data_IF_868449568196
#
_entry.id   IF_868449568196
#
_cell.length_a   1.000
_cell.length_b   1.000
_cell.length_c   1.000
_cell.angle_alpha   90.00
_cell.angle_beta   90.00
_cell.angle_gamma   90.00
#
_symmetry.space_group_name_H-M   'P 1'
#
loop_
_entity.id
_entity.type
_entity.pdbx_description
1 polymer ?
#
# COMPACT_ATOMS: atom_id res chain seq x y z
N UNK A 1 8.53 -22.14 -2.65
CA UNK A 1 7.74 -23.24 -1.23
C UNK A 1 7.02 -22.84 -0.96
N UNK A 2 6.71 -21.80 -0.25
CA UNK A 2 5.84 -21.41 0.61
C UNK A 2 4.22 -20.59 -0.21
N UNK A 3 4.35 -20.30 -1.04
CA UNK A 3 3.07 -20.45 -2.28
C UNK A 3 2.42 -21.98 -2.58
N UNK A 4 3.12 -22.70 -3.08
CA UNK A 4 3.30 -24.35 -3.34
C UNK A 4 2.62 -24.76 -1.72
N UNK A 5 3.06 -24.42 -1.15
CA UNK A 5 2.40 -25.23 0.41
C UNK A 5 1.21 -24.93 0.92
N UNK A 6 0.88 -23.14 0.12
CA UNK A 6 -0.40 -22.76 0.54
C UNK A 6 -1.69 -23.24 -0.38
N UNK A 7 -1.24 -23.42 -1.82
CA UNK A 7 -1.90 -24.29 -2.87
C UNK A 7 -2.18 -25.60 -3.24
N UNK A 8 -1.28 -26.12 -2.39
CA UNK A 8 -1.40 -27.39 -2.90
C UNK A 8 -0.80 -28.59 -1.58
N UNK A 9 -0.59 -28.19 -0.49
CA UNK A 9 -0.11 -28.47 0.71
C UNK A 9 0.98 -29.55 0.88
N UNK A 10 1.06 -30.30 1.55
CA UNK A 10 2.20 -31.08 1.43
C UNK A 10 2.85 -31.61 0.13
N UNK A 11 4.03 -31.81 -0.09
CA UNK A 11 4.56 -32.29 -1.16
C UNK A 11 4.64 -33.93 -0.82
N UNK A 12 3.40 -34.14 -2.04
CA UNK A 12 4.38 -35.55 -3.13
C UNK A 12 5.08 -36.21 -3.52
N UNK A 13 5.85 -37.40 -2.93
CA UNK A 13 6.91 -37.31 -3.41
C UNK A 13 6.92 -37.49 -5.14
N UNK A 14 5.62 -38.40 -5.30
CA UNK A 14 5.42 -38.91 -6.94
C UNK A 14 4.90 -37.74 -7.90
N UNK A 15 4.53 -37.12 -7.20
CA UNK A 15 3.50 -36.15 -7.90
C UNK A 15 3.97 -34.68 -7.68
N UNK A 16 5.42 -34.01 -7.58
CA UNK A 16 5.65 -32.46 -7.40
C UNK A 16 5.04 -31.58 -8.29
N UNK A 17 4.18 -30.81 -7.23
CA UNK A 17 3.58 -29.69 -8.78
C UNK A 17 4.50 -28.70 -9.65
N UNK A 18 5.17 -29.28 -10.57
CA UNK A 18 6.56 -28.75 -11.44
C UNK A 18 6.12 -27.17 -12.30
N UNK A 19 4.61 -27.31 -12.98
CA UNK A 19 3.97 -26.72 -13.79
C UNK A 19 3.96 -25.01 -13.01
N UNK A 20 3.47 -25.61 -11.61
CA UNK A 20 3.26 -24.03 -10.50
C UNK A 20 4.28 -23.36 -10.08
N UNK A 21 5.63 -24.10 -9.53
CA UNK A 21 7.08 -24.02 -9.43
C UNK A 21 7.65 -23.44 -10.50
N UNK A 22 7.52 -23.64 -11.89
CA UNK A 22 7.81 -23.19 -13.09
C UNK A 22 7.03 -21.93 -13.16
N UNK A 23 5.94 -21.43 -13.20
CA UNK A 23 5.45 -20.47 -13.56
C UNK A 23 5.80 -19.44 -12.90
N UNK A 24 6.15 -19.84 -11.59
CA UNK A 24 6.35 -18.73 -10.16
C UNK A 24 7.77 -18.82 -10.32
N UNK A 25 8.76 -19.18 -10.68
CA UNK A 25 10.43 -19.10 -11.12
C UNK A 25 10.14 -18.23 -11.71
N UNK A 26 9.56 -18.36 -13.07
CA UNK A 26 9.59 -17.56 -13.96
C UNK A 26 8.88 -16.22 -13.76
N UNK A 27 8.08 -15.63 -13.30
CA UNK A 27 7.27 -14.81 -12.96
C UNK A 27 8.57 -13.84 -11.65
N UNK A 28 8.86 -14.62 -10.99
CA UNK A 28 9.85 -13.83 -10.03
C UNK A 28 11.29 -13.56 -9.83
N UNK A 29 11.33 -14.80 -10.43
CA UNK A 29 12.88 -14.72 -10.81
C UNK A 29 13.46 -14.39 -12.24
N UNK A 30 12.64 -14.59 -13.29
CA UNK A 30 12.72 -14.69 -14.46
C UNK A 30 13.98 -16.30 -14.84
N UNK A 31 13.51 -16.81 -14.04
CA UNK A 31 14.26 -18.00 -14.14
C UNK A 31 13.67 -19.04 -14.12
N UNK A 32 13.77 -20.69 -14.45
CA UNK A 32 13.04 -21.30 -14.88
C UNK A 32 14.32 -22.88 -14.56
N UNK A 33 15.57 -22.53 -14.33
CA UNK A 33 16.62 -23.58 -14.19
C UNK A 33 15.89 -24.29 -13.38
N UNK A 34 16.40 -25.98 -14.07
CA UNK A 34 16.38 -27.07 -12.93
C UNK A 34 17.25 -27.43 -11.90
N UNK A 35 17.94 -26.09 -11.66
CA UNK A 35 18.79 -25.99 -9.90
C UNK A 35 17.71 -25.27 -8.91
N UNK A 36 17.53 -24.04 -9.92
CA UNK A 36 16.16 -23.58 -9.21
C UNK A 36 15.00 -24.55 -9.17
N UNK A 37 14.58 -25.61 -9.76
CA UNK A 37 13.36 -26.17 -9.37
C UNK A 37 13.22 -27.11 -8.33
N UNK A 38 14.54 -27.53 -8.44
CA UNK A 38 15.03 -28.80 -7.54
C UNK A 38 15.53 -27.77 -5.70
N UNK A 39 15.74 -26.84 -5.98
CA UNK A 39 15.77 -26.19 -5.04
C UNK A 39 14.52 -25.27 -4.06
N UNK A 40 13.26 -25.53 -4.91
CA UNK A 40 12.08 -25.26 -4.64
C UNK A 40 11.43 -26.53 -4.04
N UNK A 41 11.82 -27.71 -4.52
CA UNK A 41 11.30 -28.68 -4.14
C UNK A 41 11.77 -29.31 -2.75
N UNK A 42 12.91 -29.35 -2.95
CA UNK A 42 13.64 -29.32 -1.29
C UNK A 42 12.94 -28.81 -0.38
N UNK A 43 13.27 -27.40 -0.46
CA UNK A 43 12.51 -26.40 0.45
C UNK A 43 10.88 -26.52 0.53
N UNK A 44 10.37 -27.24 -0.67
CA UNK A 44 8.98 -27.27 -0.25
C UNK A 44 8.67 -28.50 0.94
N UNK A 45 9.50 -29.61 0.69
CA UNK A 45 9.49 -30.95 1.55
C UNK A 45 9.96 -30.48 2.81
N UNK A 46 10.74 -29.61 3.02
CA UNK A 46 11.28 -29.12 4.44
C UNK A 46 10.25 -28.71 4.84
N UNK A 47 9.14 -28.04 4.82
CA UNK A 47 8.12 -27.22 5.09
C UNK A 47 6.38 -28.16 5.08
N UNK A 48 6.91 -29.71 5.22
CA UNK A 48 5.58 -30.77 5.11
C UNK A 48 4.86 -30.34 6.81
N UNK A 49 3.76 -30.55 6.88
CA UNK A 49 2.90 -30.60 7.72
C UNK A 49 2.39 -29.34 8.10
N UNK A 50 2.84 -27.77 7.43
CA UNK A 50 2.60 -26.44 7.49
C UNK A 50 1.15 -25.92 6.99
N UNK A 51 0.22 -26.03 7.53
CA UNK A 51 -1.45 -25.39 7.60
C UNK A 51 -1.01 -24.44 6.14
N UNK A 52 -1.57 -24.36 5.48
CA UNK A 52 -2.19 -23.33 4.36
C UNK A 52 -2.01 -21.55 5.03
N UNK A 53 -2.70 -21.70 5.88
CA UNK A 53 -2.86 -19.95 6.90
C UNK A 53 -1.31 -19.46 7.27
N UNK A 54 -0.93 -21.00 7.28
CA UNK A 54 0.76 -20.83 8.34
C UNK A 54 1.84 -20.37 7.17
N UNK A 55 1.56 -20.88 5.64
CA UNK A 55 2.27 -21.06 5.15
C UNK A 55 1.85 -19.38 4.21
N UNK A 56 1.29 -18.93 4.15
CA UNK A 56 0.77 -17.51 3.66
C UNK A 56 1.03 -16.44 4.86
N UNK A 57 0.78 -16.75 5.82
CA UNK A 57 1.49 -15.77 6.67
C UNK A 57 3.00 -15.76 6.67
N UNK A 58 3.75 -16.60 6.74
CA UNK A 58 5.20 -17.04 6.36
C UNK A 58 5.44 -16.06 5.25
N UNK A 59 4.75 -16.16 3.82
CA UNK A 59 4.81 -15.61 2.86
C UNK A 59 5.17 -14.33 2.47
N UNK A 60 4.18 -13.49 3.39
CA UNK A 60 3.42 -12.22 3.36
C UNK A 60 4.51 -11.76 4.48
N UNK A 61 5.17 -12.21 5.49
CA UNK A 61 6.49 -12.10 6.62
C UNK A 61 7.54 -11.98 5.54
N UNK A 62 7.42 -12.92 5.04
CA UNK A 62 9.32 -12.79 4.11
C UNK A 62 9.05 -11.64 3.21
N UNK A 63 8.37 -11.38 2.31
CA UNK A 63 7.97 -9.98 1.60
C UNK A 63 7.82 -8.88 1.90
N UNK A 64 7.44 -9.00 3.14
CA UNK A 64 7.32 -7.33 3.62
C UNK A 64 8.43 -6.86 4.13
N UNK A 65 9.76 -7.98 3.80
CA UNK A 65 10.97 -7.33 4.10
C UNK A 65 11.93 -6.99 2.90
N UNK A 66 11.02 -7.26 1.84
CA UNK A 66 11.60 -6.90 0.42
C UNK A 66 11.85 -5.50 -0.01
N UNK A 67 13.03 -5.04 0.10
CA UNK A 67 12.85 -3.31 -0.79
C UNK A 67 11.69 -3.26 -1.53
N UNK A 68 10.86 -2.24 -1.51
CA UNK A 68 10.24 -2.04 -2.75
C UNK A 68 8.58 -2.57 -1.98
N UNK A 69 8.42 -3.56 -0.87
CA UNK A 69 7.24 -3.69 -0.61
C UNK A 69 6.51 -1.93 -0.26
N UNK A 70 4.86 -2.64 -0.91
CA UNK A 70 4.14 -1.60 -0.67
C UNK A 70 4.45 -0.34 -1.55
N UNK A 71 5.20 -0.67 -2.63
CA UNK A 71 5.40 0.98 -3.24
C UNK A 71 4.27 0.52 -4.17
N UNK A 72 3.81 1.74 -5.07
CA UNK A 72 3.28 2.01 -5.69
C UNK A 72 4.55 2.79 -7.10
N UNK A 73 5.23 2.08 -8.00
CA UNK A 73 5.80 2.37 -8.91
C UNK A 73 5.32 3.47 -10.28
N UNK A 74 5.84 4.98 -10.34
CA UNK A 74 5.51 5.55 -11.84
C UNK A 74 6.50 6.04 -12.39
N UNK A 75 6.64 5.38 -13.71
CA UNK A 75 7.49 5.80 -14.77
C UNK A 75 7.49 7.21 -15.41
N UNK A 76 8.93 7.69 -14.72
CA UNK A 76 8.70 8.87 -15.38
C UNK A 76 10.15 9.10 -16.33
N UNK A 77 10.21 10.15 -17.38
CA UNK A 77 10.99 9.88 -18.50
C UNK A 77 12.77 9.60 -18.46
N UNK A 78 13.25 9.88 -17.13
CA UNK A 78 14.21 9.72 -16.58
C UNK A 78 14.40 8.85 -14.87
N UNK A 79 13.32 8.91 -14.33
CA UNK A 79 13.34 8.53 -12.96
C UNK A 79 12.02 7.59 -12.99
N UNK A 80 12.41 6.67 -11.73
CA UNK A 80 10.62 5.88 -11.43
C UNK A 80 11.02 6.18 -9.88
N UNK A 81 9.32 6.95 -9.37
CA UNK A 81 9.06 7.24 -8.60
C UNK A 81 8.61 5.89 -7.53
N UNK A 82 8.80 5.38 -6.37
CA UNK A 82 7.66 4.50 -5.80
C UNK A 82 7.54 5.08 -4.22
N UNK A 83 6.18 5.18 -4.27
CA UNK A 83 5.17 5.72 -3.48
C UNK A 83 5.08 4.38 -2.77
N UNK A 84 5.41 4.39 -1.08
CA UNK A 84 4.86 3.84 -0.14
C UNK A 84 5.21 3.93 1.49
N UNK A 85 4.97 2.96 2.22
CA UNK A 85 4.33 3.08 3.41
C UNK A 85 5.00 4.59 4.25
N UNK A 86 6.78 4.73 3.71
CA UNK A 86 7.16 5.59 4.66
C UNK A 86 7.64 6.50 3.96
N UNK A 87 7.39 6.88 2.51
CA UNK A 87 7.51 8.13 2.03
C UNK A 87 7.56 7.65 0.08
N UNK A 88 8.37 8.71 -0.22
CA UNK A 88 8.68 8.18 -1.99
C UNK A 88 9.99 8.03 -2.11
N UNK A 89 10.84 7.02 -2.73
CA UNK A 89 11.78 6.17 -3.24
C UNK A 89 11.90 7.14 -5.04
N UNK A 90 13.11 7.30 -5.15
CA UNK A 90 13.35 8.19 -6.48
C UNK A 90 14.30 7.55 -6.64
N UNK A 91 14.18 6.64 -7.69
CA UNK A 91 15.12 5.34 -8.87
C UNK A 91 15.67 6.10 -10.23
N UNK A 92 16.64 5.49 -10.04
CA UNK A 92 17.57 7.11 -11.00
C UNK A 92 18.37 5.87 -12.38
N UNK A 93 17.80 4.84 -12.87
CA UNK A 93 18.16 3.89 -13.95
C UNK A 93 19.18 4.92 -15.28
N UNK A 94 20.10 4.67 -15.57
CA UNK A 94 21.11 2.87 -15.45
C UNK A 94 21.53 2.68 -13.85
N UNK A 95 21.91 4.08 -13.44
CA UNK A 95 22.84 3.83 -12.43
C UNK A 95 22.67 2.60 -10.99
N UNK A 96 21.26 2.84 -10.80
CA UNK A 96 20.96 1.58 -9.99
C UNK A 96 20.60 2.38 -8.37
N UNK A 97 21.41 3.53 -8.23
CA UNK A 97 21.06 4.22 -7.09
C UNK A 97 19.22 4.54 -7.07
N UNK A 98 19.40 4.94 -5.53
CA UNK A 98 17.80 5.40 -5.18
C UNK A 98 18.16 6.65 -4.46
N UNK A 99 17.21 7.02 -4.09
CA UNK A 99 17.00 8.23 -2.76
C UNK A 99 15.69 8.42 -2.14
N UNK A 100 15.45 7.85 -1.39
CA UNK A 100 14.54 7.47 -0.14
C UNK A 100 14.45 9.07 0.78
N UNK A 101 13.20 9.80 0.69
CA UNK A 101 12.41 10.87 1.42
C UNK A 101 11.41 10.38 1.97
N UNK A 102 11.64 10.34 3.60
CA UNK A 102 10.01 10.13 4.26
C UNK A 102 9.50 11.55 4.23
N UNK A 103 7.68 10.65 4.57
CA UNK A 103 6.97 11.55 5.27
C UNK A 103 7.43 12.41 5.44
N UNK A 104 7.65 12.16 6.75
CA UNK A 104 8.49 13.84 7.91
C UNK A 104 9.16 14.46 7.56
N UNK A 105 9.83 14.22 6.04
CA UNK A 105 10.75 15.45 5.27
C UNK A 105 9.97 16.15 4.38
N UNK A 106 8.84 15.75 3.99
CA UNK A 106 8.15 16.39 2.89
C UNK A 106 7.40 17.46 3.45
N UNK A 107 7.26 18.51 3.11
CA UNK A 107 6.86 20.33 3.22
C UNK A 107 5.77 20.44 2.27
N UNK A 108 5.79 19.95 0.95
CA UNK A 108 4.82 20.27 0.55
C UNK A 108 4.50 19.44 -1.08
N UNK A 109 3.66 19.33 -1.61
CA UNK A 109 4.23 18.25 -2.99
C UNK A 109 3.07 19.04 -4.36
N UNK A 110 3.56 19.64 -5.49
CA UNK A 110 2.75 20.16 -6.53
C UNK A 110 2.20 19.12 -8.10
N UNK A 111 1.45 19.07 -8.37
CA UNK A 111 1.27 18.37 -9.57
C UNK A 111 0.85 20.18 -10.90
N UNK A 112 1.63 20.15 -11.93
CA UNK A 112 0.83 21.44 -12.83
C UNK A 112 1.84 20.66 -13.92
N UNK A 113 0.56 20.89 -14.81
CA UNK A 113 1.10 20.26 -16.35
C UNK A 113 1.32 18.66 -16.18
N UNK A 114 2.80 18.52 -16.86
CA UNK A 114 3.53 17.21 -16.49
C UNK A 114 4.71 17.36 -15.50
N UNK A 115 4.79 18.29 -14.79
CA UNK A 115 5.60 18.16 -13.62
C UNK A 115 5.10 18.19 -12.44
N UNK A 116 5.76 16.91 -11.81
CA UNK A 116 5.72 16.44 -10.29
C UNK A 116 6.62 17.22 -9.47
N UNK A 117 6.45 18.38 -8.90
CA UNK A 117 7.66 18.82 -7.86
C UNK A 117 7.30 18.79 -6.29
N UNK A 118 8.83 18.29 -5.90
CA UNK A 118 8.60 17.80 -4.25
C UNK A 118 9.05 18.92 -3.44
N UNK A 119 9.03 19.31 -2.58
CA UNK A 119 9.39 20.09 -1.23
C UNK A 119 9.79 19.70 0.00
N UNK A 120 10.93 19.45 0.68
CA UNK A 120 10.97 18.42 1.58
C UNK A 120 12.77 19.22 2.10
N UNK A 121 12.72 18.47 3.42
CA UNK A 121 14.38 18.53 3.93
C UNK A 121 15.18 17.92 3.62
N UNK A 122 15.95 17.69 2.85
CA UNK A 122 17.18 16.86 2.62
C UNK A 122 17.81 16.30 3.74
N UNK A 123 18.70 15.47 3.72
CA UNK A 123 19.57 14.40 4.91
C UNK A 123 20.15 15.52 5.44
N UNK A 124 20.36 16.80 5.51
CA UNK A 124 21.36 17.87 6.40
C UNK A 124 20.42 18.62 6.65
N UNK A 125 19.07 18.55 6.58
CA UNK A 125 18.00 19.22 7.20
C UNK A 125 17.97 21.01 6.20
N UNK A 126 18.54 20.65 4.80
CA UNK A 126 18.63 22.00 4.01
C UNK A 126 17.05 22.10 3.00
N UNK A 127 16.49 22.54 3.04
CA UNK A 127 15.00 22.66 1.85
C UNK A 127 15.58 22.09 0.44
N UNK A 128 15.15 21.55 0.03
CA UNK A 128 15.15 20.68 -1.05
C UNK A 128 14.34 20.77 -2.57
N UNK A 129 14.39 20.62 -3.24
CA UNK A 129 12.86 20.28 -4.45
C UNK A 129 13.24 19.14 -5.25
N UNK A 130 12.73 18.67 -5.54
CA UNK A 130 12.53 17.39 -6.65
C UNK A 130 11.32 17.50 -7.48
N UNK A 131 12.11 17.76 -8.88
CA UNK A 131 11.35 17.93 -10.15
C UNK A 131 11.28 16.94 -10.98
N UNK A 132 9.88 16.06 -11.47
CA UNK A 132 9.87 15.00 -11.94
C UNK A 132 8.95 15.83 -12.94
N UNK A 133 9.51 15.31 -14.72
CA UNK A 133 8.74 15.75 -15.73
C UNK A 133 8.09 14.22 -16.18
N UNK A 134 6.74 14.17 -15.98
CA UNK A 134 5.85 12.55 -16.31
C UNK A 134 5.77 12.82 -17.73
N UNK A 135 5.38 11.50 -18.24
CA UNK A 135 5.07 11.51 -19.92
C UNK A 135 3.86 12.25 -20.10
N UNK A 136 2.76 12.46 -19.12
CA UNK A 136 1.21 12.98 -19.58
C UNK A 136 1.00 13.79 -17.75
N UNK A 137 -0.02 14.80 -17.90
CA UNK A 137 -0.81 15.57 -17.13
C UNK A 137 -1.68 14.72 -16.03
N UNK A 138 -1.96 13.53 -16.43
CA UNK A 138 -2.69 12.26 -15.74
C UNK A 138 -1.72 11.54 -14.45
N UNK A 139 -0.18 11.64 -14.91
CA UNK A 139 0.85 10.88 -15.05
C UNK A 139 1.23 11.78 -13.54
N UNK A 140 1.60 13.01 -14.12
CA UNK A 140 2.26 13.96 -13.08
C UNK A 140 0.65 14.08 -11.60
N UNK A 141 -0.33 13.99 -12.10
CA UNK A 141 -1.63 14.29 -10.94
C UNK A 141 -1.69 12.33 -10.32
N UNK A 142 -1.55 11.67 -10.80
CA UNK A 142 -1.59 10.37 -10.36
C UNK A 142 -0.43 10.28 -8.90
N UNK A 143 0.65 10.34 -9.33
CA UNK A 143 1.55 10.72 -9.04
C UNK A 143 1.45 11.57 -7.41
N UNK A 144 1.14 12.50 -7.66
CA UNK A 144 0.59 13.55 -6.70
C UNK A 144 -0.30 13.27 -5.61
N UNK A 145 -1.82 12.31 -6.42
CA UNK A 145 -2.74 11.77 -5.44
C UNK A 145 -2.20 10.70 -4.96
N UNK A 146 -1.33 9.54 -5.52
CA UNK A 146 -0.71 8.39 -4.82
C UNK A 146 0.00 9.21 -3.85
N UNK A 147 0.74 10.08 -3.81
CA UNK A 147 1.57 10.36 -2.87
C UNK A 147 0.82 11.52 -1.63
N UNK A 148 -0.01 11.78 -1.66
CA UNK A 148 -1.05 12.87 -0.65
C UNK A 148 -1.84 11.74 -0.08
N UNK A 149 -2.62 10.47 -0.76
CA UNK A 149 -3.60 9.71 -0.30
C UNK A 149 -2.26 8.59 0.43
N UNK A 150 -1.13 8.31 0.35
CA UNK A 150 -0.75 7.18 1.07
C UNK A 150 0.31 7.95 2.32
N UNK A 151 0.18 9.07 2.05
CA UNK A 151 0.80 10.17 3.46
C UNK A 151 -0.32 10.13 4.30
N UNK A 152 -1.46 10.78 3.73
CA UNK A 152 -2.84 10.32 4.98
C UNK A 152 -2.74 9.20 5.20
N UNK A 153 -3.02 8.40 4.80
CA UNK A 153 -3.20 7.09 5.20
C UNK A 153 -2.00 6.33 6.39
N UNK A 154 -0.69 6.78 5.70
CA UNK A 154 0.27 5.70 6.38
C UNK A 154 0.60 6.85 8.09
N UNK A 155 0.38 8.26 8.09
CA UNK A 155 1.26 9.34 8.46
C UNK A 155 -0.02 9.67 9.56
N UNK A 156 -0.98 10.02 9.01
CA UNK A 156 -1.91 11.27 9.58
C UNK A 156 -2.82 10.05 10.70
N UNK A 157 -3.29 11.14 11.59
CA UNK A 157 -4.35 10.23 12.48
C UNK A 157 -5.82 10.26 11.81
N UNK A 158 -6.24 11.78 11.35
CA UNK A 158 -7.77 10.79 10.94
C UNK A 158 -7.32 11.56 9.12
N UNK A 159 -8.36 10.54 8.24
CA UNK A 159 -8.30 11.42 6.99
C UNK A 159 -8.89 12.72 6.71
N UNK A 160 -10.14 12.89 7.70
CA UNK A 160 -10.62 14.29 7.88
C UNK A 160 -9.77 15.53 8.20
N UNK A 161 -8.88 15.40 9.20
CA UNK A 161 -7.59 15.84 9.65
C UNK A 161 -6.72 16.10 8.54
N UNK A 162 -6.07 14.91 7.32
CA UNK A 162 -5.32 15.71 6.51
C UNK A 162 -6.07 16.37 5.64
N UNK A 163 -7.03 16.24 5.14
CA UNK A 163 -8.06 16.33 4.23
C UNK A 163 -8.11 17.97 4.26
N UNK A 164 -8.48 18.82 5.82
CA UNK A 164 -8.68 19.73 6.42
C UNK A 164 -7.62 20.54 6.07
N UNK A 165 -6.55 19.52 7.01
CA UNK A 165 -4.85 20.56 6.39
C UNK A 165 -4.74 20.63 5.24
N UNK A 166 -5.06 20.32 4.02
CA UNK A 166 -4.62 20.49 2.64
C UNK A 166 -5.34 20.98 2.29
N UNK A 167 -7.05 21.31 2.69
CA UNK A 167 -7.99 22.39 2.58
C UNK A 167 -8.03 23.84 2.78
N UNK A 168 -7.78 23.55 3.81
CA UNK A 168 -7.07 24.94 5.27
C UNK A 168 -5.54 25.43 4.42
N UNK A 169 -5.37 26.01 3.32
CA UNK A 169 -4.43 26.86 3.23
C UNK A 169 -4.21 27.45 4.29
N UNK A 170 -3.15 28.09 4.81
CA UNK A 170 -2.52 28.96 5.46
C UNK A 170 -3.68 30.40 5.14
N UNK A 171 -4.18 31.19 6.24
CA UNK A 171 -4.60 32.14 5.50
C UNK A 171 -3.99 33.42 4.13
N UNK A 172 -3.21 33.31 4.16
CA UNK A 172 -2.35 33.93 3.00
C UNK A 172 -2.96 33.26 1.50
N UNK A 173 -3.35 32.07 1.57
CA UNK A 173 -3.57 31.08 0.34
C UNK A 173 -4.64 31.38 -0.11
N UNK A 174 -5.90 31.89 0.76
CA UNK A 174 -7.18 32.02 0.90
C UNK A 174 -7.53 33.60 0.17
N UNK A 175 -6.35 34.64 0.64
CA UNK A 175 -6.45 35.88 0.44
C UNK A 175 -5.95 35.72 -1.08
N UNK A 176 -5.19 34.93 -1.64
CA UNK A 176 -4.37 34.57 -2.69
C UNK A 176 -5.52 34.19 -3.90
N UNK A 177 -6.04 33.45 -3.49
CA UNK A 177 -7.41 32.98 -4.52
C UNK A 177 -8.00 34.19 -4.74
N UNK A 178 -8.77 34.91 -4.09
CA UNK A 178 -9.67 35.75 -4.36
C UNK A 178 -9.30 36.56 -5.41
N UNK A 179 -8.06 36.93 -5.84
CA UNK A 179 -7.21 37.93 -6.62
C UNK A 179 -6.54 37.67 -8.06
N UNK A 180 -6.70 36.04 -7.90
CA UNK A 180 -6.35 35.38 -8.88
C UNK A 180 -6.97 34.04 -9.34
N UNK A 181 -8.11 33.82 -10.31
CA UNK A 181 -8.60 32.55 -10.40
C UNK A 181 -7.90 31.69 -11.38
N UNK A 182 -6.57 31.78 -12.21
CA UNK A 182 -6.12 30.92 -12.86
C UNK A 182 -5.00 30.47 -12.03
N UNK A 183 -4.90 30.76 -10.08
CA UNK A 183 -4.21 29.78 -9.57
C UNK A 183 -4.33 28.30 -8.96
N UNK A 184 -3.55 27.49 -9.17
CA UNK A 184 -4.07 26.11 -8.46
C UNK A 184 -4.75 26.07 -6.99
N UNK A 185 -4.05 26.82 -6.59
CA UNK A 185 -5.39 28.01 -5.77
C UNK A 185 -6.97 27.20 -5.74
N UNK A 186 -6.72 26.17 -5.58
CA UNK A 186 -8.70 26.13 -5.04
C UNK A 186 -9.24 24.36 -5.92
N UNK A 187 -7.85 23.58 -6.61
CA UNK A 187 -8.54 22.54 -6.77
C UNK A 187 -9.10 21.14 -5.88
N UNK A 188 -9.95 21.24 -5.70
CA UNK A 188 -10.58 20.00 -4.85
C UNK A 188 -9.69 18.45 -4.88
N UNK A 189 -8.20 18.55 -4.13
CA UNK A 189 -8.35 17.25 -4.33
C UNK A 189 -9.34 16.33 -3.58
N UNK A 190 -9.87 15.26 -3.84
CA UNK A 190 -10.91 14.43 -3.25
C UNK A 190 -9.48 13.28 -3.03
N UNK A 191 -9.85 12.94 -2.07
CA UNK A 191 -9.09 11.59 -1.47
C UNK A 191 -9.84 10.16 -1.78
N UNK A 192 -9.36 9.72 -2.22
CA UNK A 192 -10.12 8.32 -2.49
C UNK A 192 -10.08 7.42 -1.47
N UNK A 193 -9.26 7.52 -0.42
CA UNK A 193 -9.24 6.46 0.48
C UNK A 193 -10.33 7.68 1.81
N UNK A 194 -11.12 7.04 2.75
CA UNK A 194 -12.19 7.26 3.91
C UNK A 194 -11.67 7.28 5.49
N UNK A 195 -10.54 6.53 5.49
CA UNK A 195 -10.01 5.80 6.81
C UNK A 195 -8.59 5.79 6.56
N UNK A 196 -7.84 6.48 7.81
CA UNK A 196 -6.14 6.16 7.67
C UNK A 196 -5.86 4.61 8.22
N UNK A 197 -4.89 3.87 8.36
CA UNK A 197 -4.19 2.85 9.17
C UNK A 197 -4.78 2.89 10.39
N UNK A 198 -4.59 3.77 11.30
CA UNK A 198 -4.67 4.28 12.40
C UNK A 198 -6.56 3.85 12.57
N UNK A 199 -7.21 4.69 11.84
CA UNK A 199 -8.73 4.52 12.01
C UNK A 199 -9.21 2.88 11.50
N UNK A 200 -8.83 2.78 9.99
CA UNK A 200 -8.94 1.37 10.13
C UNK A 200 -8.59 -0.13 11.37
N UNK A 201 -7.27 0.51 11.68
CA UNK A 201 -6.89 -0.51 13.06
C UNK A 201 -8.06 -0.23 14.52
N UNK A 202 -8.04 0.43 14.70
CA UNK A 202 -9.33 1.14 15.72
C UNK A 202 -10.81 0.60 15.43
N UNK A 203 -10.49 0.52 14.28
CA UNK A 203 -12.22 0.18 14.04
C UNK A 203 -12.43 -1.53 14.19
N UNK A 204 -11.02 -2.17 13.31
CA UNK A 204 -11.45 -3.34 13.51
C UNK A 204 -11.50 -4.26 15.01
N UNK A 205 -10.60 -3.40 15.74
CA UNK A 205 -10.13 -3.85 17.11
C UNK A 205 -11.43 -3.46 18.22
N UNK A 206 -12.36 -2.52 17.70
CA UNK A 206 -13.63 -2.37 18.23
C UNK A 206 -14.79 -3.10 17.90
N UNK A 207 -14.80 -3.24 16.45
CA UNK A 207 -15.94 -4.24 15.82
C UNK A 207 -15.56 -5.63 16.48
N UNK A 208 -14.02 -6.02 16.77
CA UNK A 208 -13.72 -7.81 17.21
C UNK A 208 -14.44 -7.55 18.61
N UNK A 209 -13.35 -6.32 19.44
CA UNK A 209 -13.79 -6.67 21.26
C UNK A 209 -15.42 -5.60 21.93
N UNK A 210 -16.32 -5.39 20.62
CA UNK A 210 -17.08 -5.19 20.97
C UNK A 210 -18.50 -5.86 21.96
N UNK A 211 -18.43 -5.77 23.36
CA UNK A 211 -19.77 -6.72 24.16
C UNK A 211 -20.42 -6.97 22.41
N UNK A 212 -21.36 -8.78 22.85
CA UNK A 212 -22.05 -8.78 22.63
C UNK A 212 -23.06 -7.76 23.56
N UNK A 213 -23.85 -6.88 23.09
CA UNK A 213 -24.66 -6.84 24.19
C UNK A 213 -25.76 -7.50 24.09
N UNK A 214 -25.91 -8.19 25.39
CA UNK A 214 -27.42 -9.05 25.28
C UNK A 214 -28.61 -8.82 25.01
N UNK A 215 -29.05 -8.24 23.58
CA UNK A 215 -30.15 -7.36 23.85
C UNK A 215 -30.70 -8.76 22.31
N UNK A 216 -30.85 -9.87 23.05
CA UNK A 216 -31.47 -11.40 22.17
C UNK A 216 -31.94 -12.10 23.09
N UNK A 217 -31.78 -11.88 24.32
CA UNK A 217 -32.58 -13.28 25.04
C UNK A 217 -34.39 -12.21 25.28
N UNK A 218 -35.28 -13.23 24.90
CA UNK A 218 -36.60 -13.63 24.51
C UNK A 218 -37.16 -12.97 22.94
N UNK A 219 -37.08 -13.68 21.99
CA UNK A 219 -38.19 -15.17 21.95
C UNK A 219 -37.06 -16.00 20.86
N UNK A 220 -37.62 -17.18 21.23
CA UNK A 220 -37.44 -18.48 20.07
C UNK A 220 -37.67 -18.43 18.90
N UNK A 221 -37.13 -19.08 17.74
CA UNK A 221 -36.25 -20.67 18.26
C UNK A 221 -35.49 -20.63 16.54
N UNK A 222 -34.81 -21.50 16.81
CA UNK A 222 -34.18 -22.89 15.45
C UNK A 222 -33.96 -22.09 13.73
N UNK A 223 -32.48 -21.09 13.57
CA UNK A 223 -32.02 -22.19 12.40
C UNK A 223 -30.62 -21.39 11.93
N UNK A 224 -29.55 -21.65 11.72
CA UNK A 224 -28.67 -21.60 10.99
C UNK A 224 -27.76 -20.65 10.45
N UNK A 225 -27.07 -20.00 11.54
CA UNK A 225 -26.75 -18.54 11.82
C UNK A 225 -25.42 -18.25 12.36
N UNK A 226 -24.25 -19.30 11.37
CA UNK A 226 -22.94 -18.92 11.50
C UNK A 226 -22.44 -18.16 10.42
N UNK A 227 -22.66 -18.26 9.03
CA UNK A 227 -22.64 -17.78 8.03
C UNK A 227 -22.89 -16.26 8.18
N UNK A 228 -23.95 -15.76 8.57
CA UNK A 228 -24.80 -14.81 8.75
C UNK A 228 -24.21 -13.66 9.87
N UNK A 229 -23.33 -14.35 11.40
CA UNK A 229 -23.19 -13.41 11.97
C UNK A 229 -21.56 -12.82 11.25
N UNK A 230 -20.84 -13.88 10.53
CA UNK A 230 -19.66 -13.42 9.76
C UNK A 230 -19.64 -12.55 8.96
N UNK A 231 -20.67 -12.34 8.15
CA UNK A 231 -20.86 -11.45 7.14
C UNK A 231 -21.42 -10.43 7.59
N UNK A 232 -22.28 -9.99 8.94
CA UNK A 232 -22.27 -8.67 9.18
C UNK A 232 -20.95 -8.02 10.27
N UNK A 233 -20.24 -9.04 10.41
CA UNK A 233 -18.84 -8.29 11.53
C UNK A 233 -17.88 -8.09 9.72
N UNK A 234 -17.63 -8.78 8.51
CA UNK A 234 -17.32 -8.31 7.55
C UNK A 234 -17.60 -6.97 6.99
N UNK A 235 -18.87 -6.76 7.42
CA UNK A 235 -20.18 -5.55 6.92
C UNK A 235 -19.23 -4.56 7.65
N UNK A 236 -19.45 -4.32 9.14
CA UNK A 236 -18.71 -3.52 9.80
C UNK A 236 -17.22 -3.23 10.14
N UNK A 237 -16.64 -4.08 8.98
CA UNK A 237 -15.23 -3.74 9.23
C UNK A 237 -14.82 -3.17 7.98
N UNK A 238 -15.98 -2.73 6.82
CA UNK A 238 -16.26 -2.26 5.36
C UNK A 238 -16.51 -0.82 5.70
N UNK A 239 -17.46 -0.62 6.89
CA UNK A 239 -18.31 0.66 7.13
C UNK A 239 -17.21 1.33 7.79
#
# INVERSE_FOLDING_TARGET
ALIAQAECGDLEPDSPPVCLYNQWCQLLLNNNSQETLEAVIRQHRDIRGMKSSTSEYWLLKEISTLRGFGEELFYCKNTVLGIGPHGINVYYPPTLTFQSIPYTAIHSAVSQRRMFQLHYDNVQHKPSTLDVKCESTLVATEVYRALTEKHAFYSCETVRGAVTAQFVRDLKGTIVSIFNEATPLGKQYVFDIRRTCREVHDNARRALYQPVTAEATATAAADSSSTSQTSERLARLLD
#
